data_IF_746125324037
#
_entry.id   IF_746125324037
#
_cell.length_a   1.000
_cell.length_b   1.000
_cell.length_c   1.000
_cell.angle_alpha   90.00
_cell.angle_beta   90.00
_cell.angle_gamma   90.00
#
_symmetry.space_group_name_H-M   'P 1'
#
loop_
_entity.id
_entity.type
_entity.pdbx_description
1 polymer ?
#
# COMPACT_ATOMS: atom_id res chain seq x y z
N UNK A 1 -17.01 9.58 25.27
CA UNK A 1 -16.00 8.58 25.60
C UNK A 1 -15.52 7.88 24.23
N UNK A 2 -14.23 8.76 23.74
CA UNK A 2 -13.29 8.31 23.03
C UNK A 2 -13.11 6.72 22.94
N UNK A 3 -13.36 6.23 21.48
CA UNK A 3 -12.65 4.54 21.25
C UNK A 3 -11.48 5.03 20.76
N UNK A 4 -10.49 3.82 21.04
CA UNK A 4 -9.11 3.89 20.61
C UNK A 4 -9.09 2.35 20.18
N UNK A 5 -8.24 2.67 18.72
CA UNK A 5 -8.08 1.21 18.37
C UNK A 5 -6.32 0.84 18.33
N UNK A 6 -6.48 -0.68 18.54
CA UNK A 6 -5.35 -0.81 18.89
C UNK A 6 -4.28 -1.85 17.14
N UNK A 7 -3.66 -1.64 16.72
CA UNK A 7 -2.88 -2.43 15.71
C UNK A 7 -1.99 -3.32 16.14
N UNK A 8 -1.88 -4.79 15.98
CA UNK A 8 -1.54 -5.28 16.15
C UNK A 8 -0.69 -5.79 14.57
N UNK A 9 1.17 -5.03 15.28
CA UNK A 9 1.96 -5.38 13.67
C UNK A 9 1.94 -3.96 13.29
N UNK A 10 3.07 -3.61 12.98
CA UNK A 10 3.43 -2.00 12.05
C UNK A 10 4.24 -2.15 10.62
N UNK A 11 3.90 -3.32 9.99
CA UNK A 11 3.58 -3.48 8.64
C UNK A 11 2.89 -2.58 8.05
N UNK A 12 3.00 -2.99 6.89
CA UNK A 12 2.32 -2.23 5.27
C UNK A 12 0.71 -2.54 5.63
N UNK A 13 0.17 -3.42 6.09
CA UNK A 13 -1.00 -3.65 5.91
C UNK A 13 -1.72 -2.55 7.26
N UNK A 14 -1.22 -2.88 8.85
CA UNK A 14 -1.37 -1.88 10.14
C UNK A 14 -0.78 -0.53 10.06
N UNK A 15 0.38 -0.26 9.03
CA UNK A 15 0.40 1.20 8.83
C UNK A 15 -0.59 1.68 8.06
N UNK A 16 -1.13 1.13 6.80
CA UNK A 16 -2.21 1.30 5.91
C UNK A 16 -3.59 2.03 6.87
N UNK A 17 -4.00 1.04 7.91
CA UNK A 17 -5.10 0.71 8.57
C UNK A 17 -4.76 2.46 9.33
N UNK A 18 -3.70 2.47 9.69
CA UNK A 18 -3.38 3.46 11.01
C UNK A 18 -3.38 4.82 10.35
N UNK A 19 -3.14 5.08 9.44
CA UNK A 19 -3.66 6.24 8.28
C UNK A 19 -5.03 6.84 8.02
N UNK A 20 -5.72 5.30 7.30
CA UNK A 20 -7.10 5.35 7.91
C UNK A 20 -7.75 6.14 8.92
N UNK A 21 -7.14 5.08 9.89
CA UNK A 21 -7.75 5.98 11.10
C UNK A 21 -7.60 7.31 11.55
N UNK A 22 -6.47 7.81 11.27
CA UNK A 22 -6.08 9.31 11.18
C UNK A 22 -6.73 10.12 10.19
N UNK A 23 -6.93 9.59 9.38
CA UNK A 23 -7.66 10.46 8.22
C UNK A 23 -9.50 10.57 9.01
N UNK A 24 -9.72 9.60 9.49
CA UNK A 24 -10.91 10.23 10.51
C UNK A 24 -11.26 10.42 11.19
N UNK A 25 -10.12 10.83 12.24
CA UNK A 25 -9.63 11.24 13.75
C UNK A 25 -10.02 10.39 14.27
N UNK A 26 -9.73 9.24 13.92
CA UNK A 26 -10.08 7.94 15.25
C UNK A 26 -8.53 7.57 15.47
N UNK A 27 -8.51 7.95 17.50
CA UNK A 27 -7.40 7.32 17.78
C UNK A 27 -7.03 5.67 17.59
N UNK A 28 -5.94 5.60 17.35
CA UNK A 28 -5.29 4.18 17.47
C UNK A 28 -3.84 4.49 18.11
N UNK A 29 -3.22 3.05 18.12
CA UNK A 29 -1.95 2.43 18.74
C UNK A 29 -1.41 1.39 17.70
N UNK A 30 0.13 1.57 17.41
CA UNK A 30 0.24 0.61 16.77
C UNK A 30 1.84 -0.10 17.59
N UNK A 31 1.65 -1.41 17.71
CA UNK A 31 2.52 -2.02 18.32
C UNK A 31 3.03 -2.80 17.58
N UNK A 32 4.72 -2.44 17.62
CA UNK A 32 5.67 -3.85 16.79
C UNK A 32 6.16 -4.60 17.55
N UNK A 33 6.26 -5.42 17.49
CA UNK A 33 7.69 -6.39 18.04
C UNK A 33 9.06 -5.68 17.62
N UNK A 34 9.11 -5.87 16.41
CA UNK A 34 10.50 -5.41 16.16
C UNK A 34 10.67 -3.67 15.43
N UNK A 35 11.77 -3.20 15.84
CA UNK A 35 11.74 -1.95 15.51
C UNK A 35 12.19 -1.70 14.05
N UNK A 36 11.68 -0.98 13.09
CA UNK A 36 11.37 -0.75 12.09
C UNK A 36 13.45 -0.57 11.93
N UNK A 37 13.73 -1.52 10.54
CA UNK A 37 14.96 -1.18 10.46
C UNK A 37 15.02 -1.06 9.03
N UNK A 38 15.51 0.11 8.11
CA UNK A 38 15.56 0.12 6.69
C UNK A 38 16.69 -1.08 6.15
N UNK A 39 16.55 -2.01 4.98
CA UNK A 39 17.32 -2.69 5.09
C UNK A 39 17.51 -2.23 3.19
N UNK A 40 18.61 -2.18 3.08
CA UNK A 40 19.34 -2.08 1.53
C UNK A 40 19.71 -3.58 1.35
N UNK A 41 19.96 -4.61 2.00
CA UNK A 41 20.77 -5.90 1.21
C UNK A 41 19.48 -6.72 1.10
N UNK A 42 17.92 -6.34 1.56
CA UNK A 42 16.78 -7.10 1.07
C UNK A 42 16.58 -7.22 -0.14
N UNK A 43 16.20 -8.89 -0.25
CA UNK A 43 15.99 -9.09 -1.80
C UNK A 43 14.88 -8.18 -2.58
N UNK A 44 15.03 -7.80 -4.06
CA UNK A 44 13.52 -6.89 -4.19
C UNK A 44 12.37 -7.80 -4.38
N UNK A 45 11.70 -7.35 -3.49
CA UNK A 45 10.23 -7.67 -3.48
C UNK A 45 9.35 -6.48 -3.96
N UNK A 46 8.35 -7.41 -4.86
CA UNK A 46 7.83 -6.09 -5.38
C UNK A 46 6.16 -6.80 -4.85
N UNK A 47 5.30 -5.31 -4.99
CA UNK A 47 3.97 -5.19 -4.12
C UNK A 47 3.25 -4.63 -5.44
N UNK A 48 2.46 -5.66 -5.61
CA UNK A 48 1.22 -4.82 -7.03
C UNK A 48 -0.32 -4.84 -5.99
N UNK A 49 -0.38 -3.43 -5.88
CA UNK A 49 -1.57 -3.10 -5.37
C UNK A 49 -2.83 -2.32 -6.78
N UNK A 50 -3.94 -2.80 -6.65
CA UNK A 50 -5.30 -2.65 -7.59
C UNK A 50 -5.35 -1.20 -7.64
N UNK A 51 -6.04 -0.66 -8.44
CA UNK A 51 -6.34 0.79 -8.88
C UNK A 51 -7.12 1.17 -7.70
N UNK A 52 -8.11 0.41 -6.68
CA UNK A 52 -8.73 1.60 -5.52
C UNK A 52 -7.93 1.30 -4.45
N UNK A 53 -6.68 0.73 -4.27
CA UNK A 53 -5.71 0.81 -3.12
C UNK A 53 -4.70 1.98 -3.66
N UNK A 54 -4.25 2.08 -4.80
CA UNK A 54 -3.51 3.26 -5.01
C UNK A 54 -3.82 4.24 -5.04
N UNK A 55 -5.21 4.70 -5.42
CA UNK A 55 -6.00 5.60 -5.42
C UNK A 55 -6.02 6.17 -3.71
N UNK A 56 -6.61 5.17 -2.87
CA UNK A 56 -6.20 4.90 -1.49
C UNK A 56 -5.01 5.65 -0.91
N UNK A 57 -3.87 5.15 -0.92
CA UNK A 57 -2.67 5.43 -1.37
C UNK A 57 -2.37 7.44 -1.46
N UNK A 58 -2.63 7.83 -2.71
CA UNK A 58 -2.76 8.79 -3.07
C UNK A 58 -3.72 9.72 -2.62
N UNK A 59 -5.10 9.16 -1.91
CA UNK A 59 -5.54 10.12 -0.95
C UNK A 59 -5.30 10.78 0.32
N UNK A 60 -4.50 9.29 1.33
CA UNK A 60 -3.83 9.76 2.21
C UNK A 60 -2.37 10.27 2.22
N UNK A 61 -2.08 10.66 1.24
CA UNK A 61 -0.33 11.63 0.88
C UNK A 61 0.08 10.79 0.97
N UNK A 62 0.35 9.16 0.60
CA UNK A 62 1.45 8.05 0.57
C UNK A 62 2.01 8.26 -0.69
N UNK A 63 3.63 8.91 -0.78
CA UNK A 63 4.40 9.13 -1.79
C UNK A 63 5.23 8.28 -1.71
N UNK A 64 6.05 7.83 -3.34
CA UNK A 64 7.07 6.25 -3.22
C UNK A 64 6.84 5.87 -4.69
N UNK A 65 8.00 5.63 -5.53
CA UNK A 65 8.33 5.36 -6.61
C UNK A 65 7.40 4.00 -6.99
N UNK A 66 7.19 3.97 -8.29
CA UNK A 66 5.96 3.06 -8.61
C UNK A 66 6.21 2.68 -10.06
N UNK A 67 5.44 1.72 -10.48
CA UNK A 67 5.43 1.52 -12.25
C UNK A 67 4.13 1.23 -12.33
N UNK A 68 3.23 1.82 -13.60
CA UNK A 68 1.89 1.57 -13.66
C UNK A 68 1.73 0.56 -14.46
N UNK A 69 1.15 -0.42 -14.11
CA UNK A 69 0.77 -1.41 -15.32
C UNK A 69 -0.68 -0.62 -16.42
N UNK A 70 -0.38 -0.82 -17.34
CA UNK A 70 -1.60 -0.33 -18.19
C UNK A 70 -2.32 -1.70 -19.33
N UNK A 71 -1.82 -2.71 -19.05
CA UNK A 71 -1.84 -3.69 -20.11
C UNK A 71 -1.43 -4.88 -19.08
N UNK A 72 -2.44 -6.25 -18.83
CA UNK A 72 -2.39 -7.49 -18.67
C UNK A 72 -2.77 -7.78 -19.43
N UNK A 73 -2.07 -9.32 -19.64
CA UNK A 73 -2.40 -10.42 -20.34
C UNK A 73 -2.50 -11.78 -19.71
N UNK A 74 -3.45 -12.90 -19.82
CA UNK A 74 -3.14 -13.73 -18.64
C UNK A 74 -3.58 -15.14 -19.76
N UNK A 75 -2.70 -15.63 -19.19
CA UNK A 75 -2.52 -17.22 -20.59
C UNK A 75 -3.30 -18.42 -19.57
N UNK A 76 -4.01 -19.06 -20.35
CA UNK A 76 -3.98 -20.42 -19.48
C UNK A 76 -3.13 -21.63 -20.16
N UNK A 77 -2.64 -21.62 -18.86
CA UNK A 77 -1.09 -22.70 -18.90
C UNK A 77 -1.70 -24.21 -19.04
N UNK A 78 -2.51 -24.59 -19.50
CA UNK A 78 -2.90 -25.95 -19.47
C UNK A 78 -4.25 -25.81 -21.17
N UNK A 79 -4.48 -24.94 -21.87
CA UNK A 79 -4.76 -24.17 -23.04
C UNK A 79 -4.60 -23.59 -23.73
N UNK A 80 -5.57 -22.55 -24.49
CA UNK A 80 -5.05 -21.55 -25.74
C UNK A 80 -6.01 -20.53 -24.95
N UNK A 81 -6.67 -20.36 -23.87
CA UNK A 81 -7.49 -19.33 -23.59
C UNK A 81 -6.71 -18.33 -23.04
N UNK A 82 -6.69 -17.42 -23.50
CA UNK A 82 -6.22 -15.86 -23.06
C UNK A 82 -7.12 -15.10 -22.66
N UNK A 83 -6.93 -14.12 -21.51
CA UNK A 83 -7.97 -12.83 -21.09
C UNK A 83 -6.64 -11.41 -21.34
N UNK A 84 -6.88 -10.47 -22.03
CA UNK A 84 -6.62 -9.39 -22.06
C UNK A 84 -6.63 -8.57 -21.46
N UNK A 85 -6.62 -7.18 -20.53
CA UNK A 85 -6.93 -6.18 -20.21
C UNK A 85 -5.95 -4.94 -20.21
N UNK A 86 -7.01 -3.79 -20.85
CA UNK A 86 -6.26 -2.45 -21.08
C UNK A 86 -6.68 -1.69 -20.29
N UNK A 87 -6.07 -0.52 -19.43
CA UNK A 87 -6.76 0.47 -18.94
C UNK A 87 -7.46 1.47 -19.90
N UNK A 88 -7.39 1.67 -21.70
CA UNK A 88 -8.23 2.02 -22.22
C UNK A 88 -9.57 1.91 -22.16
N UNK A 89 -9.69 0.66 -22.53
CA UNK A 89 -10.92 -0.08 -22.90
C UNK A 89 -11.89 0.03 -21.10
N UNK A 90 -11.05 0.22 -20.55
CA UNK A 90 -12.21 0.75 -19.09
C UNK A 90 -11.89 1.93 -18.91
N UNK A 91 -11.58 2.78 -19.28
CA UNK A 91 -11.74 4.75 -19.18
C UNK A 91 -10.91 4.88 -17.81
N UNK A 92 -10.13 4.26 -17.89
CA UNK A 92 -9.36 4.32 -16.37
C UNK A 92 -7.52 4.73 -16.71
N UNK A 93 -6.80 5.66 -16.25
CA UNK A 93 -5.52 5.47 -16.37
C UNK A 93 -4.48 4.41 -16.02
N UNK A 94 -4.38 3.54 -15.35
CA UNK A 94 -4.17 2.46 -14.75
C UNK A 94 -4.47 1.55 -14.09
N UNK A 95 -4.33 -0.15 -14.54
CA UNK A 95 -5.11 -1.69 -14.14
C UNK A 95 -4.38 -1.54 -12.28
N UNK A 96 -3.22 -0.90 -12.21
CA UNK A 96 -2.43 -1.57 -11.60
C UNK A 96 -1.57 -0.50 -10.82
N UNK A 97 -0.43 -0.62 -9.99
CA UNK A 97 0.71 0.20 -9.58
C UNK A 97 1.53 -0.87 -8.70
N UNK A 98 2.72 -1.11 -9.76
CA UNK A 98 3.84 -2.17 -8.77
C UNK A 98 4.96 -0.97 -7.72
N UNK A 99 5.17 -1.26 -6.64
CA UNK A 99 6.16 -0.74 -5.96
C UNK A 99 6.67 -1.91 -5.59
N UNK A 100 8.39 -0.76 -5.05
CA UNK A 100 8.85 -2.16 -4.04
C UNK A 100 8.68 -1.61 -2.90
N UNK A 101 8.38 -3.07 -2.19
CA UNK A 101 7.68 -3.60 -1.06
C UNK A 101 8.47 -2.31 0.29
N UNK A 102 9.55 -2.70 -0.13
CA UNK A 102 10.58 -1.44 1.39
C UNK A 102 10.21 0.15 1.36
N UNK A 103 10.39 0.12 -0.29
CA UNK A 103 9.88 1.82 -0.40
C UNK A 103 8.56 2.08 0.16
N UNK A 104 7.98 0.99 -0.50
CA UNK A 104 6.07 1.49 0.33
C UNK A 104 5.88 1.65 1.94
N UNK A 105 6.56 0.36 2.35
CA UNK A 105 6.67 -0.39 3.36
C UNK A 105 7.30 1.33 4.91
N UNK A 106 8.61 2.10 4.05
CA UNK A 106 8.85 2.97 4.74
C UNK A 106 8.04 4.14 4.38
N UNK A 107 7.55 4.60 3.36
CA UNK A 107 6.92 5.39 3.06
C UNK A 107 5.75 5.47 4.05
N UNK A 108 4.85 4.19 4.27
CA UNK A 108 3.69 4.30 5.42
C UNK A 108 4.19 4.79 6.53
N UNK A 109 5.49 3.66 6.84
CA UNK A 109 5.58 4.12 8.29
C UNK A 109 5.64 5.77 8.67
N UNK A 110 6.65 6.66 7.68
CA UNK A 110 6.92 7.73 7.81
C UNK A 110 5.59 8.54 8.05
N UNK A 111 5.13 8.47 6.61
CA UNK A 111 3.34 9.14 7.07
C UNK A 111 2.96 8.78 8.32
N UNK A 112 2.37 7.63 8.78
CA UNK A 112 2.16 6.83 10.66
C UNK A 112 2.95 7.94 11.14
N UNK A 113 3.96 7.74 11.27
CA UNK A 113 5.30 9.14 12.34
C UNK A 113 4.53 10.23 12.34
N UNK A 114 4.63 10.71 11.10
CA UNK A 114 3.89 12.40 11.29
C UNK A 114 2.66 12.73 11.88
N UNK A 115 1.98 11.83 11.26
CA UNK A 115 0.04 12.23 11.51
C UNK A 115 -0.54 11.48 12.93
N UNK A 116 0.81 10.79 13.67
CA UNK A 116 0.42 11.43 14.94
C UNK A 116 1.11 12.03 15.57
N UNK A 117 0.55 13.09 16.25
CA UNK A 117 0.75 13.74 17.53
C UNK A 117 1.46 13.03 18.86
N UNK A 118 2.55 13.17 18.87
CA UNK A 118 3.38 12.49 19.75
C UNK A 118 3.14 13.46 21.12
N UNK A 119 2.36 12.69 22.08
CA UNK A 119 2.27 13.47 23.31
C UNK A 119 3.05 13.09 24.35
#
# INVERSE_FOLDING_TARGET
MSQSVLISGGGIVGSFLGLELAAREIPFKIIEKKPFVSSKNDHIRSLTLNLSASERLDYLGVTTNFSSILRMKIFDGSGSGKLSFNCDEANIDYLAKVFSFNDLRESLIKKVESSISIG
#
